data_IF_708624661190
#
_entry.id   IF_708624661190
#
_cell.length_a   1.000
_cell.length_b   1.000
_cell.length_c   1.000
_cell.angle_alpha   90.00
_cell.angle_beta   90.00
_cell.angle_gamma   90.00
#
_symmetry.space_group_name_H-M   'P 1'
#
loop_
_entity.id
_entity.type
_entity.pdbx_description
1 polymer ?
#
# COMPACT_ATOMS: atom_id res chain seq x y z
N UNK A 1 -19.29 -7.52 -18.78
CA UNK A 1 -18.39 -8.14 -17.82
C UNK A 1 -17.68 -9.77 -17.46
N UNK A 2 -16.53 -10.13 -17.95
CA UNK A 2 -15.90 -11.15 -17.40
C UNK A 2 -14.98 -11.37 -15.62
N UNK A 3 -15.71 -12.17 -14.65
CA UNK A 3 -14.89 -12.09 -13.59
C UNK A 3 -13.71 -12.89 -14.06
N UNK A 4 -12.44 -12.40 -13.90
CA UNK A 4 -11.08 -13.24 -13.69
C UNK A 4 -10.90 -13.61 -12.44
N UNK A 5 -10.85 -14.88 -11.64
CA UNK A 5 -10.53 -15.71 -10.43
C UNK A 5 -8.39 -15.52 -11.02
N UNK A 6 -8.24 -14.75 -9.61
CA UNK A 6 -6.49 -14.58 -9.60
C UNK A 6 -5.97 -15.21 -8.31
N UNK A 7 -5.24 -16.23 -8.11
CA UNK A 7 -4.37 -16.39 -7.39
C UNK A 7 -3.47 -15.86 -7.37
N UNK A 8 -3.46 -15.40 -5.76
CA UNK A 8 -1.81 -14.69 -5.90
C UNK A 8 -0.89 -15.46 -5.06
N UNK A 9 0.20 -16.24 -5.57
CA UNK A 9 0.73 -17.22 -4.76
C UNK A 9 1.35 -17.00 -3.89
N UNK A 10 2.26 -15.74 -3.93
CA UNK A 10 3.47 -15.33 -2.74
C UNK A 10 2.40 -15.10 -1.42
N UNK A 11 1.31 -15.11 -1.61
CA UNK A 11 0.46 -14.59 -0.01
C UNK A 11 -0.86 -15.12 -0.15
N UNK A 12 -0.91 -15.79 -1.14
CA UNK A 12 -2.03 -17.54 -0.89
C UNK A 12 -3.02 -16.34 -0.94
N UNK A 13 -3.53 -15.38 -1.61
CA UNK A 13 -4.75 -14.97 -1.01
C UNK A 13 -5.45 -14.67 -2.87
N UNK A 14 -6.83 -14.56 -2.74
CA UNK A 14 -7.26 -14.69 -3.93
C UNK A 14 -7.92 -13.06 -4.27
N UNK A 15 -7.81 -12.84 -6.17
CA UNK A 15 -7.95 -11.30 -6.24
C UNK A 15 -9.50 -11.56 -7.17
N UNK A 16 -10.42 -11.10 -7.43
CA UNK A 16 -11.42 -10.77 -8.21
C UNK A 16 -11.24 -9.62 -9.29
N UNK A 17 -10.95 -9.92 -10.69
CA UNK A 17 -10.80 -8.94 -11.61
C UNK A 17 -12.26 -8.88 -12.39
N UNK A 18 -12.87 -7.79 -12.46
CA UNK A 18 -14.20 -7.75 -12.91
C UNK A 18 -13.83 -6.99 -14.26
N UNK A 19 -13.44 -7.91 -15.36
CA UNK A 19 -12.62 -7.17 -16.77
C UNK A 19 -14.36 -6.90 -17.77
N UNK A 20 -14.01 -6.02 -18.35
CA UNK A 20 -14.77 -4.94 -19.65
C UNK A 20 -14.62 -6.15 -20.72
N UNK A 21 -15.45 -6.92 -21.50
CA UNK A 21 -15.17 -7.97 -22.41
C UNK A 21 -16.61 -7.55 -23.57
N UNK A 22 -16.32 -7.29 -24.84
CA UNK A 22 -16.67 -7.02 -25.70
C UNK A 22 -16.52 -8.50 -27.57
N UNK A 23 -16.78 -9.21 -27.58
CA UNK A 23 -16.88 -9.78 -29.04
C UNK A 23 -15.65 -10.41 -28.32
N UNK A 24 -15.73 -11.27 -27.14
CA UNK A 24 -14.96 -12.30 -26.50
C UNK A 24 -13.69 -11.54 -26.21
N UNK A 25 -13.67 -10.36 -26.50
CA UNK A 25 -11.95 -9.54 -26.34
C UNK A 25 -11.82 -8.54 -24.95
N UNK A 26 -11.21 -8.23 -24.38
CA UNK A 26 -11.11 -7.13 -23.60
C UNK A 26 -10.75 -5.54 -23.99
N UNK A 27 -11.93 -5.34 -23.46
CA UNK A 27 -12.00 -3.60 -23.77
C UNK A 27 -11.02 -2.91 -23.09
N UNK A 28 -9.83 -2.17 -24.49
CA UNK A 28 -9.07 -1.66 -23.76
C UNK A 28 -9.37 0.13 -23.72
N UNK A 29 -10.25 0.74 -24.56
CA UNK A 29 -10.66 1.78 -24.94
C UNK A 29 -11.68 2.25 -24.90
N UNK A 30 -11.61 3.65 -23.35
CA UNK A 30 -12.03 4.40 -22.41
C UNK A 30 -11.59 5.14 -22.18
N UNK A 31 -12.08 6.10 -21.66
CA UNK A 31 -11.98 7.67 -21.35
C UNK A 31 -11.47 7.69 -19.97
N UNK A 32 -11.72 6.77 -18.77
CA UNK A 32 -11.36 6.85 -17.58
C UNK A 32 -9.99 7.12 -17.33
N UNK A 33 -9.71 7.64 -16.26
CA UNK A 33 -7.90 8.61 -16.06
C UNK A 33 -7.49 7.57 -14.88
N UNK A 34 -6.25 7.61 -14.63
CA UNK A 34 -5.63 6.54 -13.80
C UNK A 34 -4.38 7.58 -13.34
N UNK A 35 -4.19 7.74 -12.70
CA UNK A 35 -3.16 9.01 -11.95
C UNK A 35 -1.69 8.29 -12.37
N UNK A 36 -0.95 8.91 -12.50
CA UNK A 36 0.39 8.04 -12.89
C UNK A 36 0.48 7.42 -14.42
N UNK A 37 -0.86 7.37 -14.95
CA UNK A 37 -1.10 7.03 -16.63
C UNK A 37 -1.41 8.34 -17.49
N UNK A 38 -0.35 8.20 -18.72
CA UNK A 38 -0.76 9.41 -19.71
C UNK A 38 -2.17 9.10 -20.32
N UNK A 39 -2.09 8.31 -20.71
CA UNK A 39 -3.63 7.83 -21.73
C UNK A 39 -4.25 7.20 -20.64
N UNK A 40 -5.58 7.24 -21.52
CA UNK A 40 -7.09 6.73 -20.88
C UNK A 40 -7.28 6.06 -21.24
N UNK A 41 -8.34 4.85 -20.60
CA UNK A 41 -8.59 3.42 -20.75
C UNK A 41 -9.97 3.14 -20.37
N UNK A 42 -10.62 1.73 -20.40
CA UNK A 42 -11.77 1.21 -20.02
C UNK A 42 -10.94 0.94 -18.53
N UNK A 43 -11.78 1.70 -17.39
CA UNK A 43 -11.61 1.27 -16.22
C UNK A 43 -12.22 -0.28 -15.87
N UNK A 44 -11.66 -0.81 -14.94
CA UNK A 44 -11.92 -2.24 -14.40
C UNK A 44 -11.94 -2.43 -12.94
N UNK A 45 -12.97 -3.20 -11.76
CA UNK A 45 -12.97 -3.07 -10.91
C UNK A 45 -11.75 -4.36 -10.35
N UNK A 46 -10.82 -3.96 -9.35
CA UNK A 46 -10.48 -5.33 -8.81
C UNK A 46 -10.87 -5.17 -7.64
N UNK A 47 -11.54 -6.42 -6.66
CA UNK A 47 -11.52 -6.72 -5.31
C UNK A 47 -10.25 -8.00 -4.79
N UNK A 48 -9.62 -7.36 -3.68
CA UNK A 48 -8.87 -8.29 -2.94
C UNK A 48 -9.53 -8.71 -1.79
N UNK A 49 -9.94 -10.61 -2.11
CA UNK A 49 -10.61 -10.81 -0.98
C UNK A 49 -9.96 -11.41 0.06
N UNK A 50 -10.01 -11.59 1.32
CA UNK A 50 -9.75 -11.36 2.58
C UNK A 50 -8.12 -11.11 3.00
N UNK A 51 -7.89 -9.82 2.14
CA UNK A 51 -6.16 -9.43 2.44
C UNK A 51 -5.83 -9.69 3.56
N UNK A 52 -6.08 -9.80 4.49
CA UNK A 52 -5.25 -10.29 5.83
C UNK A 52 -5.26 -12.11 5.73
N UNK A 53 -4.03 -12.33 5.87
CA UNK A 53 -3.29 -13.57 6.42
C UNK A 53 -3.76 -14.06 7.66
N UNK A 54 -3.23 -12.61 8.19
CA UNK A 54 -3.42 -13.44 9.98
C UNK A 54 -4.14 -12.20 10.77
N UNK A 55 -3.96 -11.41 12.32
CA UNK A 55 -4.53 -10.44 11.97
C UNK A 55 -4.43 -8.94 11.52
N UNK A 56 -5.42 -8.04 10.75
CA UNK A 56 -4.76 -6.86 9.93
C UNK A 56 -3.78 -5.89 11.33
N UNK A 57 -4.55 -5.86 12.51
CA UNK A 57 -3.52 -5.37 13.21
C UNK A 57 -2.64 -6.53 13.73
N UNK A 58 -1.15 -6.69 13.52
CA UNK A 58 -0.81 -7.63 13.99
C UNK A 58 -0.28 -7.47 15.32
N UNK A 59 -0.41 -6.75 16.05
CA UNK A 59 0.09 -5.99 17.72
C UNK A 59 -1.39 -6.45 18.56
N UNK A 60 -2.27 -6.28 17.42
CA UNK A 60 -3.88 -5.99 18.14
C UNK A 60 -4.07 -4.95 18.68
N UNK A 61 -2.84 -3.53 18.02
CA UNK A 61 -3.33 -2.07 18.76
C UNK A 61 -3.39 -1.39 17.45
N UNK A 62 -4.30 -0.22 17.37
CA UNK A 62 -4.35 0.49 16.27
C UNK A 62 -3.45 1.68 16.19
N UNK A 63 -2.62 1.74 17.36
CA UNK A 63 -1.45 2.61 17.50
C UNK A 63 -0.47 2.25 18.73
N UNK A 64 1.03 2.35 17.39
CA UNK A 64 1.99 0.95 18.29
C UNK A 64 2.59 3.09 18.77
N UNK A 65 3.82 2.21 19.54
CA UNK A 65 4.99 3.49 19.90
C UNK A 65 6.59 2.41 19.50
N UNK A 66 6.98 2.79 18.32
CA UNK A 66 8.37 2.66 18.30
C UNK A 66 9.29 3.86 18.64
N UNK A 67 10.30 2.85 19.28
CA UNK A 67 11.40 3.65 19.72
C UNK A 67 12.46 3.45 19.48
N UNK A 68 12.89 4.86 18.41
CA UNK A 68 14.31 4.88 17.99
C UNK A 68 15.67 4.59 18.45
N UNK A 69 16.64 4.76 17.89
CA UNK A 69 18.18 4.60 18.79
C UNK A 69 18.81 5.80 19.91
N UNK A 70 18.11 6.94 18.61
CA UNK A 70 18.24 7.97 19.32
C UNK A 70 17.47 8.89 20.47
N UNK A 71 16.75 7.98 20.95
CA UNK A 71 16.07 7.79 22.01
C UNK A 71 14.46 8.47 22.07
N UNK A 72 14.21 8.87 20.78
CA UNK A 72 13.35 9.43 20.16
C UNK A 72 12.28 8.46 19.69
N UNK A 73 10.39 8.45 19.89
CA UNK A 73 9.72 7.86 19.20
C UNK A 73 8.89 7.98 18.42
N UNK A 74 8.34 7.19 17.18
CA UNK A 74 6.91 7.39 16.43
C UNK A 74 5.91 6.77 16.74
N UNK A 75 4.86 6.83 16.76
CA UNK A 75 3.61 6.66 16.87
C UNK A 75 3.65 6.06 15.33
N UNK A 76 2.99 4.56 15.11
CA UNK A 76 2.38 3.90 14.18
C UNK A 76 1.90 3.11 13.91
N UNK A 77 0.81 2.69 12.96
CA UNK A 77 -0.22 1.44 12.61
C UNK A 77 0.23 0.93 11.92
N UNK A 78 0.57 -0.52 12.40
CA UNK A 78 1.17 -1.50 11.64
C UNK A 78 -0.26 -2.62 11.29
N UNK A 79 -0.09 -2.25 9.86
CA UNK A 79 -1.09 -3.15 9.14
C UNK A 79 -0.74 -4.03 8.20
N UNK A 80 -1.39 -5.29 8.50
CA UNK A 80 -1.01 -6.09 7.62
C UNK A 80 -2.45 -6.78 6.40
N UNK A 81 -2.47 -6.19 5.97
CA UNK A 81 -3.62 -6.34 4.89
C UNK A 81 -3.15 -5.85 3.20
N UNK A 82 -3.16 -7.06 2.17
CA UNK A 82 -2.34 -6.85 0.96
C UNK A 82 -1.05 -6.75 1.14
N UNK A 83 -0.34 -6.37 1.95
CA UNK A 83 1.16 -6.55 2.39
C UNK A 83 1.22 -5.86 3.63
N UNK A 84 2.35 -6.28 4.71
CA UNK A 84 2.74 -5.57 5.54
C UNK A 84 3.15 -3.83 5.08
N UNK A 85 2.41 -3.23 5.31
CA UNK A 85 2.41 -1.68 5.71
C UNK A 85 2.75 -0.48 7.25
N UNK A 86 3.55 -0.42 7.71
CA UNK A 86 3.34 0.78 8.76
C UNK A 86 3.29 2.45 8.00
N UNK A 87 2.09 2.72 8.95
CA UNK A 87 2.03 4.15 8.31
C UNK A 87 2.19 4.74 9.50
N UNK A 88 2.61 6.10 9.28
CA UNK A 88 3.17 7.12 10.44
C UNK A 88 2.56 8.19 10.38
N UNK A 89 2.67 9.76 10.74
CA UNK A 89 3.43 10.87 10.88
C UNK A 89 3.96 11.56 9.85
N UNK A 90 3.93 12.40 8.91
CA UNK A 90 4.55 12.85 8.18
C UNK A 90 5.24 14.08 9.22
N UNK A 91 4.78 14.37 10.36
CA UNK A 91 5.43 15.56 11.35
C UNK A 91 6.24 14.90 12.48
N UNK A 92 5.85 13.64 12.38
CA UNK A 92 7.48 12.89 13.44
C UNK A 92 8.69 12.78 12.46
N UNK A 93 8.60 12.63 10.93
CA UNK A 93 9.56 12.92 9.84
C UNK A 93 10.31 14.46 9.81
N UNK A 94 9.33 15.89 10.01
CA UNK A 94 9.54 17.28 9.60
C UNK A 94 9.14 17.24 8.09
N UNK A 95 7.89 16.19 7.95
CA UNK A 95 7.22 16.45 6.79
C UNK A 95 5.83 16.96 6.61
N UNK A 96 5.41 17.76 5.24
CA UNK A 96 4.05 18.04 5.07
C UNK A 96 3.22 17.53 4.60
N UNK A 97 3.34 16.31 3.91
CA UNK A 97 2.92 15.53 3.23
C UNK A 97 2.25 15.99 2.06
N UNK A 98 3.34 16.80 1.34
CA UNK A 98 3.19 17.26 0.17
C UNK A 98 4.66 16.95 -0.62
N UNK A 99 5.25 16.56 0.11
CA UNK A 99 6.53 16.20 -0.90
C UNK A 99 6.51 15.74 -2.30
N UNK A 100 7.47 16.38 -2.83
CA UNK A 100 7.58 15.95 -4.32
C UNK A 100 8.58 14.67 -4.05
N UNK A 101 8.74 14.03 -5.09
CA UNK A 101 9.86 12.64 -5.08
C UNK A 101 11.64 12.74 -4.62
N UNK A 102 11.73 14.09 -5.47
CA UNK A 102 12.94 14.58 -5.07
C UNK A 102 13.48 15.45 -3.90
N UNK A 103 11.96 15.78 -3.34
CA UNK A 103 12.36 16.40 -1.53
C UNK A 103 12.52 15.10 -0.63
N UNK A 104 12.18 14.06 -0.88
CA UNK A 104 12.40 13.16 -0.10
C UNK A 104 13.06 12.09 -0.04
N UNK A 105 14.09 12.26 -1.22
CA UNK A 105 15.61 11.46 -1.15
C UNK A 105 16.40 11.90 -0.70
N UNK A 106 16.37 12.12 0.43
CA UNK A 106 17.95 12.60 1.62
C UNK A 106 18.17 11.71 2.89
N UNK A 107 19.31 11.55 2.47
CA UNK A 107 20.21 10.33 3.55
C UNK A 107 19.09 10.25 4.89
N UNK A 108 19.20 11.40 5.80
CA UNK A 108 18.76 10.80 7.18
C UNK A 108 17.35 10.79 7.29
N UNK A 109 16.58 11.15 6.39
CA UNK A 109 15.05 10.52 6.16
C UNK A 109 15.05 9.23 6.00
N UNK A 110 15.85 8.58 4.75
CA UNK A 110 15.75 7.60 4.37
C UNK A 110 16.12 6.89 5.72
N UNK A 111 17.18 6.95 6.61
CA UNK A 111 17.75 6.26 7.87
C UNK A 111 16.71 6.64 8.73
N UNK A 112 16.32 7.62 9.04
CA UNK A 112 15.16 7.04 10.00
C UNK A 112 13.89 6.45 9.88
N UNK A 113 13.28 6.51 8.36
CA UNK A 113 12.17 5.59 7.81
C UNK A 113 12.85 4.33 8.20
N UNK A 114 13.99 3.64 7.88
CA UNK A 114 14.46 2.63 7.46
C UNK A 114 14.37 1.71 8.77
N UNK A 115 15.44 2.89 10.02
CA UNK A 115 15.21 2.48 11.57
C UNK A 115 13.53 1.78 11.98
N UNK A 116 12.52 3.28 11.19
CA UNK A 116 11.25 2.50 11.86
C UNK A 116 10.61 1.50 11.53
N UNK A 117 10.74 1.27 10.19
CA UNK A 117 10.85 -0.06 9.52
C UNK A 117 11.28 -1.78 10.36
N UNK A 118 12.69 -1.53 10.51
CA UNK A 118 13.75 -2.26 11.13
C UNK A 118 12.82 -3.18 12.15
N UNK A 119 12.56 -1.90 13.29
CA UNK A 119 12.47 -1.76 14.80
C UNK A 119 10.61 -2.06 14.97
N UNK A 120 10.32 -1.91 13.95
CA UNK A 120 8.87 -2.84 13.72
C UNK A 120 8.28 -3.80 13.98
N UNK A 121 8.96 -4.73 12.87
CA UNK A 121 8.82 -5.90 12.81
C UNK A 121 7.32 -6.29 12.29
N UNK A 122 7.15 -6.12 11.60
CA UNK A 122 5.92 -6.32 10.92
C UNK A 122 6.37 -7.60 9.71
#
# INVERSE_FOLDING_TARGET
MQLGRIWKTNLKHAIHAHVPVQDSLPVYKGNDKLDGVIDTACAFRIDFLNPSTDATLPTGKSIDVIKLDEGSHIEASLINAGNPIIFVRAGDFCLTDAELPGQLNHSELLQKIEQSNTLAHV
#
